data_IF_697680917613
#
_entry.id   IF_697680917613
#
_cell.length_a   1.000
_cell.length_b   1.000
_cell.length_c   1.000
_cell.angle_alpha   90.00
_cell.angle_beta   90.00
_cell.angle_gamma   90.00
#
_symmetry.space_group_name_H-M   'P 1'
#
loop_
_entity.id
_entity.type
_entity.pdbx_description
1 polymer ?
#
# COMPACT_ATOMS: atom_id res chain seq x y z
N UNK A 1 -47.91 67.55 -61.57
CA UNK A 1 -48.22 66.93 -60.68
C UNK A 1 -48.05 65.26 -61.12
N UNK A 2 -47.37 64.79 -60.96
CA UNK A 2 -46.84 63.47 -60.25
C UNK A 2 -45.38 63.44 -59.67
N UNK A 3 -45.55 63.17 -58.02
CA UNK A 3 -44.25 62.66 -57.11
C UNK A 3 -43.97 61.21 -57.96
N UNK A 4 -42.36 61.51 -57.94
CA UNK A 4 -41.54 59.73 -58.06
C UNK A 4 -40.97 60.48 -56.80
N UNK A 5 -41.01 59.34 -55.96
CA UNK A 5 -40.28 59.68 -54.34
C UNK A 5 -39.24 58.33 -54.60
N UNK A 6 -38.10 58.13 -54.69
CA UNK A 6 -37.06 57.51 -54.39
C UNK A 6 -36.80 56.68 -52.94
N UNK A 7 -36.69 55.17 -53.79
CA UNK A 7 -37.00 54.40 -51.89
C UNK A 7 -35.60 54.55 -51.20
N UNK A 8 -36.16 54.63 -49.80
CA UNK A 8 -34.80 54.84 -49.02
C UNK A 8 -33.85 53.36 -48.88
N UNK A 9 -32.81 53.64 -48.83
CA UNK A 9 -31.83 52.30 -48.70
C UNK A 9 -31.83 51.99 -47.26
N UNK A 10 -32.43 50.85 -47.32
CA UNK A 10 -32.60 50.27 -45.53
C UNK A 10 -31.16 49.93 -45.31
N UNK A 11 -30.01 50.05 -44.50
CA UNK A 11 -28.91 49.64 -43.88
C UNK A 11 -29.20 48.04 -43.03
N UNK A 12 -28.72 46.89 -43.66
CA UNK A 12 -29.12 45.98 -42.92
C UNK A 12 -27.87 45.59 -41.24
N UNK A 13 -29.23 45.36 -40.07
CA UNK A 13 -28.38 45.74 -39.17
C UNK A 13 -27.46 44.70 -38.75
N UNK A 14 -26.51 45.46 -37.65
CA UNK A 14 -24.99 44.78 -37.73
C UNK A 14 -25.64 43.17 -36.49
N UNK A 15 -24.53 42.05 -37.02
CA UNK A 15 -24.89 40.82 -36.98
C UNK A 15 -24.31 40.58 -35.72
N UNK A 16 -25.05 40.10 -34.43
CA UNK A 16 -24.45 40.14 -33.15
C UNK A 16 -23.29 39.30 -32.94
N UNK A 17 -21.96 39.47 -32.69
CA UNK A 17 -20.79 38.77 -32.09
C UNK A 17 -21.08 38.31 -30.94
N UNK A 18 -22.30 37.29 -30.60
CA UNK A 18 -22.71 36.87 -29.25
C UNK A 18 -22.15 35.52 -29.31
N UNK A 19 -20.57 34.80 -29.38
CA UNK A 19 -20.22 33.52 -29.37
C UNK A 19 -18.85 33.44 -28.93
N UNK A 20 -17.75 34.55 -29.61
CA UNK A 20 -16.64 34.50 -29.21
C UNK A 20 -15.98 34.34 -27.52
N UNK A 21 -16.75 35.12 -26.62
CA UNK A 21 -16.32 35.34 -24.88
C UNK A 21 -16.88 34.25 -24.39
N UNK A 22 -18.25 33.48 -24.54
CA UNK A 22 -18.54 32.33 -24.36
C UNK A 22 -17.67 31.12 -24.58
N UNK A 23 -17.14 31.02 -25.43
CA UNK A 23 -16.35 29.65 -26.08
C UNK A 23 -15.25 30.13 -25.69
N UNK A 24 -14.26 30.60 -25.22
CA UNK A 24 -13.01 31.30 -24.79
C UNK A 24 -13.26 31.18 -23.16
N UNK A 25 -14.09 31.57 -22.85
CA UNK A 25 -14.49 31.44 -20.78
C UNK A 25 -14.92 29.46 -21.09
N UNK A 26 -15.36 28.51 -21.90
CA UNK A 26 -15.70 27.39 -21.53
C UNK A 26 -14.26 26.80 -21.87
N UNK A 27 -13.43 26.99 -22.63
CA UNK A 27 -12.17 26.66 -23.02
C UNK A 27 -11.42 27.10 -22.29
N UNK A 28 -11.80 28.03 -21.29
CA UNK A 28 -10.33 27.75 -20.19
C UNK A 28 -10.84 27.40 -19.11
N UNK A 29 -12.04 27.83 -18.72
CA UNK A 29 -12.45 26.48 -17.91
C UNK A 29 -12.43 25.06 -18.22
N UNK A 30 -12.48 24.19 -19.31
CA UNK A 30 -11.88 23.05 -19.43
C UNK A 30 -10.42 22.60 -19.67
N UNK A 31 -9.73 23.76 -20.01
CA UNK A 31 -8.12 23.82 -20.00
C UNK A 31 -7.50 23.44 -18.75
N UNK A 32 -8.31 24.54 -17.46
CA UNK A 32 -8.03 24.14 -15.97
C UNK A 32 -8.42 22.89 -15.67
N UNK A 33 -9.91 22.69 -15.72
CA UNK A 33 -10.74 21.13 -15.52
C UNK A 33 -9.55 19.99 -16.01
N UNK A 34 -8.97 19.99 -16.90
CA UNK A 34 -8.05 19.23 -17.50
C UNK A 34 -6.37 19.48 -16.95
N UNK A 35 -5.60 20.76 -16.92
CA UNK A 35 -4.78 20.32 -16.23
C UNK A 35 -5.29 19.95 -14.83
N UNK A 36 -6.16 20.24 -14.05
CA UNK A 36 -6.61 19.58 -12.46
C UNK A 36 -6.59 18.57 -12.97
N UNK A 37 -7.30 17.78 -13.97
CA UNK A 37 -7.30 16.43 -14.02
C UNK A 37 -6.02 15.68 -14.26
N UNK A 38 -5.16 16.44 -15.19
CA UNK A 38 -4.25 15.89 -15.63
C UNK A 38 -2.86 16.28 -14.02
N UNK A 39 -3.28 17.03 -13.59
CA UNK A 39 -2.48 17.06 -12.13
C UNK A 39 -2.76 16.16 -11.19
N UNK A 40 -4.36 15.99 -11.21
CA UNK A 40 -4.28 14.62 -10.12
C UNK A 40 -4.03 13.61 -10.50
N UNK A 41 -3.42 12.96 -12.22
CA UNK A 41 -2.94 12.02 -12.08
C UNK A 41 -1.35 11.84 -11.79
N UNK A 42 -0.56 13.00 -11.12
CA UNK A 42 0.89 13.15 -11.19
C UNK A 42 1.47 13.58 -9.98
N UNK A 43 0.32 13.44 -9.06
CA UNK A 43 0.13 14.00 -7.88
C UNK A 43 0.90 12.71 -6.71
N UNK A 44 0.45 11.76 -6.87
CA UNK A 44 1.01 10.29 -6.08
C UNK A 44 2.33 9.93 -6.72
N UNK A 45 2.61 10.21 -7.89
CA UNK A 45 3.93 9.98 -8.59
C UNK A 45 5.21 10.69 -7.96
N UNK A 46 4.53 11.76 -7.35
CA UNK A 46 5.91 12.70 -6.35
C UNK A 46 6.73 12.06 -6.15
N UNK A 47 7.89 11.92 -5.26
CA UNK A 47 8.91 11.80 -4.93
C UNK A 47 8.37 11.74 -3.09
N UNK A 48 8.67 10.88 -2.43
CA UNK A 48 7.60 10.94 -1.40
C UNK A 48 8.17 11.97 0.18
N UNK A 49 9.41 12.58 -0.26
CA UNK A 49 9.22 14.12 0.49
C UNK A 49 8.58 14.94 0.28
N UNK A 50 8.47 15.36 -1.31
CA UNK A 50 7.36 15.98 -1.95
C UNK A 50 6.27 16.14 -1.25
N UNK A 51 5.55 15.24 -1.77
CA UNK A 51 4.48 14.23 -1.09
C UNK A 51 4.08 14.48 0.83
N UNK A 52 4.71 14.35 1.57
CA UNK A 52 4.75 14.86 2.85
C UNK A 52 4.77 16.12 3.01
N UNK A 53 5.34 16.84 2.44
CA UNK A 53 5.52 18.32 2.28
C UNK A 53 4.12 18.66 2.22
N UNK A 54 3.47 19.14 0.94
CA UNK A 54 2.04 18.79 0.48
C UNK A 54 0.86 18.50 1.24
N UNK A 55 1.40 17.23 2.36
CA UNK A 55 0.23 16.39 3.24
C UNK A 55 0.55 17.33 4.46
N UNK A 56 1.72 17.34 4.93
CA UNK A 56 1.58 18.43 5.85
C UNK A 56 1.44 19.81 6.22
N UNK A 57 1.39 20.51 4.81
CA UNK A 57 0.94 22.07 4.64
C UNK A 57 -0.46 22.20 4.30
N UNK A 58 -0.88 20.83 3.50
CA UNK A 58 -2.69 21.26 3.35
C UNK A 58 -3.08 19.76 3.62
N UNK A 59 -3.72 19.64 4.98
CA UNK A 59 -4.12 18.07 5.35
C UNK A 59 -5.41 17.41 4.52
N UNK A 60 -5.95 17.92 4.25
CA UNK A 60 -7.13 17.99 3.51
C UNK A 60 -6.68 17.19 1.73
N UNK A 61 -5.29 17.16 1.33
CA UNK A 61 -4.85 16.95 -0.22
C UNK A 61 -4.09 15.44 0.38
N UNK A 62 -3.86 15.16 1.57
CA UNK A 62 -3.21 13.94 1.59
C UNK A 62 -3.64 12.71 0.93
N UNK A 63 -5.08 12.23 0.79
CA UNK A 63 -5.47 11.19 -0.49
C UNK A 63 -4.83 11.46 -1.81
N UNK A 64 -5.05 12.58 -2.08
CA UNK A 64 -4.67 13.51 -3.51
C UNK A 64 -3.64 12.72 -3.71
N UNK A 65 -2.19 13.23 -2.65
CA UNK A 65 -0.70 13.13 -3.00
C UNK A 65 -0.65 11.69 -2.26
N UNK A 66 -1.68 10.36 -2.51
CA UNK A 66 -1.73 9.12 -1.81
C UNK A 66 -0.58 9.00 -0.60
N UNK A 67 -0.54 9.88 0.70
CA UNK A 67 -0.66 10.06 2.06
C UNK A 67 -2.08 9.14 2.25
N UNK A 68 -1.55 8.49 3.42
CA UNK A 68 -2.85 7.54 3.80
C UNK A 68 -3.26 8.34 5.09
N UNK A 69 -4.26 8.73 5.81
CA UNK A 69 -4.56 8.81 6.77
C UNK A 69 -3.48 8.45 8.05
N UNK A 70 -3.57 9.32 9.25
CA UNK A 70 -3.03 9.10 10.38
C UNK A 70 -3.28 8.43 11.25
N UNK A 71 -2.67 7.11 11.55
CA UNK A 71 -3.15 6.21 12.85
C UNK A 71 -3.56 5.89 13.47
N UNK A 72 -4.58 4.81 14.03
CA UNK A 72 -4.22 5.02 15.30
C UNK A 72 -3.25 4.68 16.11
N UNK A 73 -2.88 5.28 17.34
CA UNK A 73 -1.71 5.13 18.46
C UNK A 73 -1.25 3.97 18.40
N UNK A 74 -2.38 3.15 18.94
CA UNK A 74 -1.71 1.47 18.99
C UNK A 74 -0.67 0.96 17.60
N UNK A 75 -1.21 1.20 16.68
CA UNK A 75 -1.36 1.15 15.38
C UNK A 75 0.43 1.76 14.52
N UNK A 76 0.62 3.04 15.28
CA UNK A 76 1.58 3.93 14.78
C UNK A 76 3.00 3.64 16.15
N UNK A 77 2.82 3.18 17.33
CA UNK A 77 3.61 1.74 18.20
C UNK A 77 3.98 0.67 17.40
N UNK A 78 2.88 0.35 16.86
CA UNK A 78 3.25 -1.33 15.78
C UNK A 78 4.42 -0.61 15.10
N UNK A 79 4.29 0.44 13.67
CA UNK A 79 5.45 0.77 12.88
C UNK A 79 6.08 1.13 13.33
N UNK A 80 6.93 1.98 14.79
CA UNK A 80 7.67 2.57 15.88
C UNK A 80 8.43 1.40 15.91
N UNK A 81 7.78 -0.06 16.29
CA UNK A 81 8.13 -1.41 16.85
C UNK A 81 9.27 -2.26 15.87
N UNK A 82 8.40 -1.91 14.62
CA UNK A 82 8.53 -2.71 13.65
C UNK A 82 10.11 -2.01 12.70
N UNK A 83 10.46 -0.71 13.08
CA UNK A 83 11.34 -0.28 12.75
C UNK A 83 11.21 0.07 11.15
N UNK A 84 9.67 0.24 10.84
CA UNK A 84 9.55 0.96 9.46
C UNK A 84 10.04 2.16 8.80
N UNK A 85 11.32 2.00 7.66
CA UNK A 85 11.36 3.19 7.12
C UNK A 85 10.33 3.94 6.60
N UNK A 86 10.51 4.92 5.95
CA UNK A 86 9.09 5.90 5.61
C UNK A 86 8.18 4.73 4.37
N UNK A 87 8.85 4.47 3.38
CA UNK A 87 8.21 3.82 2.35
C UNK A 87 7.25 2.19 3.41
N UNK A 88 7.50 1.80 4.23
CA UNK A 88 7.90 0.83 5.53
C UNK A 88 6.19 1.25 5.60
N UNK A 89 6.25 2.60 6.07
CA UNK A 89 5.25 3.00 6.81
C UNK A 89 3.84 3.64 6.09
N UNK A 90 4.54 4.11 4.84
CA UNK A 90 3.14 4.27 4.03
C UNK A 90 2.26 3.18 3.69
N UNK A 91 3.21 2.21 3.17
CA UNK A 91 2.55 0.94 2.72
C UNK A 91 1.36 0.20 4.13
N UNK A 92 2.11 0.11 5.16
CA UNK A 92 1.68 -0.23 6.26
C UNK A 92 0.34 0.52 6.55
N UNK A 93 0.10 1.88 6.41
CA UNK A 93 -0.80 2.80 6.73
C UNK A 93 -2.33 2.81 5.97
N UNK A 94 -1.50 2.39 4.63
CA UNK A 94 -2.55 2.53 3.54
C UNK A 94 -3.08 1.10 3.78
N UNK A 95 -2.49 -0.11 4.34
CA UNK A 95 -3.56 -1.19 4.42
C UNK A 95 -4.31 -1.30 5.34
N UNK A 96 -4.55 -0.19 5.84
CA UNK A 96 -5.45 0.33 6.84
C UNK A 96 -5.58 -0.80 8.20
N UNK A 97 -4.34 -1.30 8.89
CA UNK A 97 -4.48 -1.74 9.98
C UNK A 97 -5.42 -1.71 11.24
N UNK A 98 -5.68 -3.22 11.22
CA UNK A 98 -7.16 -3.33 12.66
C UNK A 98 -6.59 -4.13 13.70
N UNK A 99 -6.57 -3.80 15.17
CA UNK A 99 -6.12 -4.91 16.39
C UNK A 99 -7.26 -5.15 16.61
N UNK A 100 -8.04 -6.48 16.89
CA UNK A 100 -9.03 -6.80 17.09
C UNK A 100 -8.87 -7.96 17.80
N UNK A 101 -10.15 -8.26 18.68
CA UNK A 101 -10.22 -9.39 19.12
C UNK A 101 -10.06 -10.82 18.49
N UNK A 102 -9.90 -12.05 19.38
CA UNK A 102 -10.03 -13.37 18.95
C UNK A 102 -11.58 -13.78 18.32
N UNK A 103 -12.77 -13.41 18.50
CA UNK A 103 -13.61 -13.78 17.78
C UNK A 103 -13.54 -13.03 16.45
N UNK A 104 -13.10 -11.84 16.81
CA UNK A 104 -13.48 -11.13 15.46
C UNK A 104 -12.29 -11.29 14.24
N UNK A 105 -11.47 -12.02 14.55
CA UNK A 105 -10.15 -12.23 13.85
C UNK A 105 -10.26 -13.76 13.45
N UNK A 106 -10.89 -14.51 14.37
CA UNK A 106 -11.35 -16.40 13.31
C UNK A 106 -12.80 -15.61 12.51
N UNK A 107 -13.15 -14.96 12.75
CA UNK A 107 -14.26 -14.36 11.63
C UNK A 107 -14.37 -13.68 10.57
N UNK A 108 -13.02 -12.85 10.28
CA UNK A 108 -12.54 -12.38 9.41
C UNK A 108 -11.76 -12.29 8.34
N UNK A 109 -10.58 -13.49 9.31
CA UNK A 109 -9.50 -14.57 8.60
C UNK A 109 -9.71 -15.59 8.44
N UNK A 110 -10.79 -16.22 9.11
CA UNK A 110 -11.29 -17.65 8.85
C UNK A 110 -12.27 -18.06 8.45
N UNK A 111 -12.38 -17.21 8.12
CA UNK A 111 -14.57 -17.32 7.50
C UNK A 111 -15.42 -17.78 9.00
N UNK A 112 -14.61 -17.99 9.93
CA UNK A 112 -15.19 -18.73 11.34
C UNK A 112 -14.67 -20.09 11.37
N UNK A 113 -14.06 -20.54 10.70
CA UNK A 113 -13.19 -22.13 10.47
C UNK A 113 -12.18 -22.20 12.01
N UNK A 114 -12.55 -22.99 13.11
CA UNK A 114 -11.38 -23.08 14.41
C UNK A 114 -10.38 -23.87 13.53
N UNK A 115 -9.41 -23.45 12.80
CA UNK A 115 -8.11 -24.06 12.50
C UNK A 115 -7.50 -25.39 13.42
N UNK A 116 -7.37 -26.44 12.91
CA UNK A 116 -6.36 -27.49 14.08
C UNK A 116 -5.09 -27.54 14.18
N UNK A 117 -5.06 -27.23 15.36
CA UNK A 117 -3.93 -26.89 16.07
C UNK A 117 -3.64 -26.23 16.73
N UNK A 118 -4.17 -24.87 16.67
CA UNK A 118 -4.11 -23.79 17.85
C UNK A 118 -3.30 -22.90 16.44
N UNK A 119 -2.78 -22.74 16.17
CA UNK A 119 -2.31 -22.22 14.33
C UNK A 119 -3.55 -20.87 14.63
N UNK A 120 -3.92 -19.91 15.26
CA UNK A 120 -4.69 -18.72 15.16
C UNK A 120 -3.43 -18.27 14.22
N UNK A 121 -3.87 -18.13 13.23
CA UNK A 121 -2.62 -16.78 12.14
C UNK A 121 -3.44 -15.90 13.07
N UNK A 122 -2.36 -15.19 13.68
CA UNK A 122 -2.18 -14.01 14.72
C UNK A 122 -2.53 -12.25 14.00
N UNK A 123 -2.80 -12.74 12.68
CA UNK A 123 -3.24 -11.88 11.49
C UNK A 123 -3.54 -12.11 10.56
N UNK A 124 -3.90 -11.33 9.38
CA UNK A 124 -4.31 -11.50 7.99
C UNK A 124 -4.31 -10.25 6.64
N UNK A 125 -3.77 -10.32 5.92
CA UNK A 125 -3.87 -9.33 4.81
C UNK A 125 -4.55 -10.48 3.50
N UNK A 126 -5.95 -9.73 3.89
CA UNK A 126 -6.85 -9.43 2.78
C UNK A 126 -6.92 -9.24 1.56
N UNK A 127 -7.69 -9.80 0.89
CA UNK A 127 -7.78 -9.64 -0.57
C UNK A 127 -8.53 -7.95 -0.83
N UNK A 128 -8.63 -7.27 0.11
CA UNK A 128 -9.06 -6.09 0.14
C UNK A 128 -8.33 -4.89 0.82
N UNK A 129 -6.87 -5.34 0.51
CA UNK A 129 -6.22 -4.86 0.56
C UNK A 129 -5.80 -4.42 2.20
N UNK A 130 -6.73 -4.97 2.94
CA UNK A 130 -6.28 -4.60 4.44
C UNK A 130 -5.89 -5.83 5.43
N UNK A 131 -4.95 -5.14 6.43
CA UNK A 131 -4.65 -6.03 7.17
C UNK A 131 -5.33 -6.00 8.97
N UNK A 132 -5.24 -7.21 9.38
CA UNK A 132 -5.77 -7.24 10.59
C UNK A 132 -5.24 -8.10 11.79
N UNK A 133 -5.16 -7.80 13.15
CA UNK A 133 -3.99 -8.41 13.47
C UNK A 133 -4.98 -8.59 14.83
N UNK A 134 -4.64 -9.93 15.50
CA UNK A 134 -4.86 -10.57 16.59
C UNK A 134 -4.64 -9.48 18.22
N UNK A 135 -5.57 -9.02 18.65
CA UNK A 135 -5.19 -8.26 20.21
C UNK A 135 -4.07 -9.44 20.82
N UNK A 136 -2.95 -9.43 21.15
CA UNK A 136 -1.78 -10.20 21.68
C UNK A 136 -1.07 -9.47 22.87
N UNK A 137 -1.28 -9.73 23.80
CA UNK A 137 -0.66 -9.45 24.98
C UNK A 137 0.90 -9.29 24.64
N UNK A 138 1.20 -10.32 24.30
CA UNK A 138 2.82 -10.42 24.01
C UNK A 138 3.40 -9.92 22.63
N UNK A 139 3.55 -8.10 22.99
CA UNK A 139 3.83 -7.71 22.12
C UNK A 139 4.72 -7.62 20.92
N UNK A 140 6.03 -8.60 21.17
CA UNK A 140 6.97 -9.27 19.95
C UNK A 140 6.11 -9.88 18.73
N UNK A 141 5.53 -11.05 19.61
CA UNK A 141 4.38 -12.20 18.64
C UNK A 141 3.80 -11.09 17.91
N UNK A 142 2.93 -9.87 18.03
CA UNK A 142 2.35 -9.02 17.69
C UNK A 142 3.09 -7.88 16.52
N UNK A 143 4.36 -7.36 16.76
CA UNK A 143 5.27 -6.72 15.87
C UNK A 143 5.47 -7.66 14.65
N UNK A 144 5.98 -8.81 15.25
CA UNK A 144 6.70 -9.69 13.99
C UNK A 144 4.76 -10.19 12.86
N UNK A 145 4.07 -10.48 13.31
CA UNK A 145 3.12 -10.57 12.70
C UNK A 145 2.58 -9.53 11.95
N UNK A 146 2.43 -8.19 12.42
CA UNK A 146 2.43 -7.37 11.74
C UNK A 146 2.85 -6.89 10.81
N UNK A 147 4.07 -7.18 11.26
CA UNK A 147 5.95 -7.08 9.84
C UNK A 147 5.29 -7.98 8.76
N UNK A 148 5.05 -9.43 9.25
CA UNK A 148 4.21 -10.99 8.37
C UNK A 148 3.37 -9.79 7.42
N UNK A 149 2.08 -9.57 7.76
CA UNK A 149 1.37 -8.76 7.13
C UNK A 149 1.75 -7.81 6.18
N UNK A 150 2.58 -6.92 6.54
CA UNK A 150 2.74 -5.97 5.80
C UNK A 150 3.91 -6.80 4.46
N UNK A 151 4.51 -7.38 4.58
CA UNK A 151 5.07 -7.89 3.20
C UNK A 151 4.30 -8.84 2.52
N UNK A 152 3.41 -9.32 2.77
CA UNK A 152 1.93 -9.55 1.88
C UNK A 152 1.55 -8.48 1.15
N UNK A 153 1.09 -7.24 1.85
CA UNK A 153 0.87 -5.95 1.12
C UNK A 153 2.24 -5.71 0.63
N UNK A 154 3.15 -5.37 0.51
CA UNK A 154 4.40 -5.12 0.07
C UNK A 154 4.76 -6.24 -1.24
N UNK A 155 4.31 -7.06 -1.51
CA UNK A 155 4.54 -8.11 -2.17
C UNK A 155 3.11 -7.72 -3.33
N UNK A 156 2.04 -7.74 -3.12
CA UNK A 156 1.36 -7.56 -3.41
C UNK A 156 1.38 -6.32 -4.51
N UNK A 157 2.04 -5.20 -4.06
CA UNK A 157 2.64 -3.96 -4.99
C UNK A 157 3.45 -4.30 -5.64
N UNK A 158 3.95 -5.29 -5.76
CA UNK A 158 5.42 -5.44 -6.76
C UNK A 158 5.14 -5.64 -8.19
N UNK A 159 5.28 -5.32 -8.98
CA UNK A 159 5.65 -5.04 -10.52
C UNK A 159 5.58 -6.93 -10.86
N UNK A 160 5.36 -7.64 -11.92
CA UNK A 160 5.49 -8.78 -12.46
C UNK A 160 7.19 -8.74 -12.60
N UNK A 161 8.44 -7.88 -12.90
CA UNK A 161 9.44 -8.50 -12.73
C UNK A 161 10.22 -8.17 -11.28
N UNK A 162 9.79 -7.21 -10.52
CA UNK A 162 10.18 -7.27 -8.95
C UNK A 162 9.75 -8.38 -8.39
N UNK A 163 8.54 -9.07 -8.27
CA UNK A 163 8.06 -10.13 -8.19
C UNK A 163 8.54 -11.60 -8.50
N UNK A 164 9.46 -11.42 -9.79
CA UNK A 164 9.33 -12.48 -9.78
C UNK A 164 11.00 -12.74 -9.36
N UNK A 165 11.80 -11.24 -9.34
CA UNK A 165 13.28 -11.57 -8.80
C UNK A 165 13.03 -11.45 -7.12
N UNK A 166 12.10 -11.21 -7.01
CA UNK A 166 11.97 -11.28 -5.11
C UNK A 166 11.89 -12.91 -4.77
N UNK A 167 11.00 -13.87 -5.63
CA UNK A 167 10.80 -15.23 -5.42
C UNK A 167 11.96 -15.86 -5.74
N UNK A 168 13.09 -15.58 -6.86
CA UNK A 168 14.30 -16.21 -7.12
C UNK A 168 15.46 -15.72 -5.49
N UNK A 169 15.51 -15.13 -5.07
CA UNK A 169 15.97 -14.17 -4.13
C UNK A 169 15.30 -15.56 -3.11
N UNK A 170 14.37 -15.54 -2.42
CA UNK A 170 13.48 -16.20 -1.12
C UNK A 170 13.59 -17.39 -1.43
N UNK A 171 13.92 -18.11 -2.70
CA UNK A 171 13.93 -19.35 -2.82
C UNK A 171 15.29 -20.11 -3.06
N UNK A 172 16.55 -18.88 -3.01
CA UNK A 172 17.99 -19.38 -2.70
C UNK A 172 17.96 -19.24 -0.98
N UNK A 173 16.92 -18.22 -0.67
CA UNK A 173 17.41 -18.36 1.06
C UNK A 173 16.57 -19.12 1.48
N UNK A 174 15.01 -19.80 1.35
CA UNK A 174 14.67 -20.55 2.16
C UNK A 174 15.83 -22.12 2.02
N UNK A 175 16.44 -22.38 0.72
CA UNK A 175 17.31 -23.70 0.61
C UNK A 175 18.49 -23.46 1.58
N UNK A 176 18.77 -22.19 2.82
CA UNK A 176 19.48 -21.96 3.60
C UNK A 176 19.34 -22.45 4.81
N UNK A 177 17.66 -22.08 5.35
CA UNK A 177 17.10 -22.63 6.44
C UNK A 177 17.25 -23.91 6.82
N UNK A 178 17.46 -24.35 8.28
CA UNK A 178 17.44 -25.88 8.46
C UNK A 178 16.60 -26.31 8.34
N UNK A 179 16.25 -27.41 7.88
CA UNK A 179 15.42 -28.34 7.74
C UNK A 179 14.53 -28.75 9.32
N UNK A 180 15.12 -28.84 10.03
CA UNK A 180 14.40 -28.69 11.80
C UNK A 180 13.55 -27.46 12.11
N UNK A 181 13.74 -25.89 11.58
CA UNK A 181 13.53 -24.79 11.49
C UNK A 181 11.84 -25.03 11.61
N UNK A 182 10.60 -24.55 12.44
CA UNK A 182 9.03 -24.58 12.35
C UNK A 182 9.00 -23.86 11.59
N UNK A 183 9.70 -22.92 10.50
CA UNK A 183 9.37 -21.84 9.75
C UNK A 183 8.86 -22.86 8.54
N UNK A 184 8.94 -24.32 8.33
CA UNK A 184 8.81 -24.81 7.20
C UNK A 184 7.36 -25.11 7.36
N UNK A 185 7.10 -25.68 8.63
CA UNK A 185 5.49 -26.12 8.94
C UNK A 185 4.84 -25.22 9.09
N UNK A 186 5.04 -23.80 9.09
CA UNK A 186 4.42 -22.72 9.04
C UNK A 186 3.89 -22.11 7.61
N UNK A 187 5.32 -22.08 7.31
CA UNK A 187 4.66 -21.83 5.80
C UNK A 187 3.85 -23.00 4.52
N UNK A 188 4.22 -24.24 5.30
CA UNK A 188 3.25 -25.51 4.47
C UNK A 188 1.69 -25.29 4.82
N UNK A 189 1.33 -24.84 6.24
CA UNK A 189 0.51 -24.44 6.48
C UNK A 189 -0.21 -23.20 6.24
N UNK A 190 0.31 -22.11 6.17
CA UNK A 190 -0.08 -20.48 5.38
C UNK A 190 -0.39 -21.30 3.83
N UNK A 191 0.11 -22.05 3.57
CA UNK A 191 0.09 -22.26 2.12
C UNK A 191 -0.86 -22.91 1.74
N UNK A 192 -1.24 -24.03 2.19
CA UNK A 192 -2.25 -25.11 2.28
C UNK A 192 -2.29 -25.69 1.23
N UNK A 193 -3.56 -26.06 -0.11
CA UNK A 193 -3.79 -26.26 -1.05
C UNK A 193 -3.16 -25.44 -1.96
N UNK A 194 -3.41 -24.07 -1.52
CA UNK A 194 -2.81 -22.82 -2.76
C UNK A 194 -1.11 -22.91 -3.09
N UNK A 195 -0.29 -23.74 -3.80
CA UNK A 195 0.99 -23.80 -3.79
C UNK A 195 1.34 -22.85 -4.39
N UNK A 196 0.61 -21.90 -5.49
CA UNK A 196 0.74 -20.28 -5.66
C UNK A 196 1.18 -19.35 -4.54
N UNK A 197 0.70 -19.30 -3.93
CA UNK A 197 0.87 -18.61 -2.24
C UNK A 197 2.35 -18.51 -2.21
N UNK A 198 3.06 -20.03 -2.17
CA UNK A 198 4.53 -20.10 -1.39
C UNK A 198 5.61 -19.04 -1.98
N UNK A 199 5.71 -18.66 -2.92
CA UNK A 199 6.38 -17.36 -2.45
C UNK A 199 6.43 -16.01 -2.09
N UNK A 200 4.77 -16.11 -1.81
CA UNK A 200 4.68 -14.61 -1.14
C UNK A 200 4.57 -14.89 0.43
N UNK A 201 4.47 -16.29 0.94
CA UNK A 201 4.96 -16.80 2.53
C UNK A 201 5.91 -16.86 2.52
N UNK A 202 6.52 -17.26 1.47
CA UNK A 202 8.55 -17.42 1.55
C UNK A 202 8.96 -15.54 1.95
N UNK A 203 8.80 -14.87 1.18
CA UNK A 203 8.77 -13.77 1.48
C UNK A 203 8.31 -12.96 2.79
N UNK A 204 7.01 -12.85 3.24
CA UNK A 204 6.71 -12.54 4.05
C UNK A 204 7.65 -13.10 5.67
N UNK A 205 7.81 -14.46 5.64
CA UNK A 205 8.66 -15.12 6.45
C UNK A 205 9.89 -14.99 6.81
N UNK A 206 11.13 -15.15 5.89
CA UNK A 206 12.00 -14.63 5.83
C UNK A 206 12.02 -13.09 6.23
N UNK A 207 11.19 -12.03 5.71
CA UNK A 207 11.77 -11.03 5.92
C UNK A 207 11.34 -10.56 7.57
N UNK A 208 10.02 -11.22 8.24
CA UNK A 208 9.61 -10.95 9.39
C UNK A 208 10.03 -12.00 10.63
N UNK A 209 10.55 -13.01 10.47
CA UNK A 209 11.04 -14.06 11.82
C UNK A 209 12.18 -14.45 11.00
N UNK A 210 12.97 -14.82 10.03
CA UNK A 210 13.78 -15.39 9.74
C UNK A 210 15.55 -14.65 9.90
N UNK A 211 16.35 -15.10 11.11
CA UNK A 211 17.66 -14.86 10.46
C UNK A 211 18.32 -15.63 10.35
N UNK A 212 19.63 -15.69 9.39
CA UNK A 212 20.44 -16.62 9.33
C UNK A 212 22.06 -16.29 9.28
N UNK A 213 22.49 -16.70 9.62
CA UNK A 213 24.24 -17.18 10.32
C UNK A 213 25.01 -16.21 9.08
N UNK A 214 25.33 -14.87 9.05
CA UNK A 214 25.85 -14.56 7.92
C UNK A 214 24.95 -13.20 7.36
N UNK A 215 23.93 -13.51 7.54
CA UNK A 215 22.60 -12.80 6.85
C UNK A 215 22.04 -13.51 5.79
N UNK A 216 21.00 -12.82 4.67
CA UNK A 216 20.83 -13.07 3.50
C UNK A 216 22.00 -12.33 2.79
N UNK A 217 21.57 -12.65 1.31
CA UNK A 217 22.42 -12.39 0.29
C UNK A 217 22.08 -10.42 0.17
N UNK A 218 22.98 -9.78 -0.16
CA UNK A 218 23.07 -8.86 0.12
C UNK A 218 21.98 -7.69 -1.06
N UNK A 219 21.64 -8.47 -1.93
CA UNK A 219 20.68 -8.16 -2.96
C UNK A 219 19.01 -8.26 -2.30
N UNK A 220 18.64 -9.45 -1.34
CA UNK A 220 17.80 -9.51 -1.02
C UNK A 220 17.63 -8.57 0.65
N UNK A 221 18.50 -8.37 1.08
CA UNK A 221 18.63 -7.37 2.60
C UNK A 221 18.54 -6.49 1.92
N UNK A 222 18.91 -5.95 0.48
CA UNK A 222 18.47 -4.17 0.41
C UNK A 222 17.50 -4.32 0.05
N UNK A 223 16.60 -5.26 -0.43
CA UNK A 223 15.26 -5.20 -0.67
C UNK A 223 14.07 -4.88 0.34
N UNK A 224 14.45 -5.64 1.39
CA UNK A 224 14.08 -5.53 2.66
C UNK A 224 14.08 -4.34 3.27
N UNK A 225 15.62 -3.63 3.10
CA UNK A 225 15.26 -2.11 3.74
C UNK A 225 15.32 -0.90 2.82
N UNK A 226 14.43 -0.94 1.66
CA UNK A 226 13.22 -0.24 1.85
C UNK A 226 11.92 -0.11 2.77
N UNK A 227 11.76 -1.58 3.60
CA UNK A 227 10.36 -1.46 4.28
C UNK A 227 10.76 -1.42 6.12
N UNK A 228 12.11 -1.75 6.11
CA UNK A 228 12.72 -1.80 7.79
C UNK A 228 13.66 -1.15 7.52
N UNK A 229 14.20 -0.49 9.02
CA UNK A 229 15.57 0.15 8.99
C UNK A 229 15.97 -0.97 9.50
N UNK A 230 15.83 -1.96 10.78
CA UNK A 230 16.46 -2.83 11.16
C UNK A 230 15.61 -4.13 10.84
N UNK A 231 15.84 -5.01 10.09
CA UNK A 231 15.46 -6.54 9.36
C UNK A 231 15.78 -7.26 10.85
N UNK A 232 16.62 -7.25 10.74
CA UNK A 232 17.63 -8.21 11.61
C UNK A 232 17.29 -8.25 13.23
N UNK A 233 16.84 -6.92 13.47
CA UNK A 233 16.86 -6.74 15.05
C UNK A 233 15.32 -7.34 15.33
N UNK A 234 14.10 -6.69 13.96
CA UNK A 234 12.74 -7.73 13.94
C UNK A 234 12.58 -8.91 14.05
N UNK A 235 13.37 -9.68 13.07
CA UNK A 235 13.26 -10.57 13.14
C UNK A 235 13.99 -11.52 14.53
N UNK A 236 14.70 -11.11 15.13
CA UNK A 236 15.36 -11.39 16.56
C UNK A 236 14.65 -11.44 17.22
N UNK A 237 13.48 -10.40 17.35
CA UNK A 237 12.39 -10.12 18.53
C UNK A 237 11.54 -10.94 18.53
N UNK A 238 10.92 -12.33 17.55
CA UNK A 238 10.29 -13.48 17.83
C UNK A 238 11.11 -14.74 18.08
N UNK A 239 12.37 -14.79 18.09
CA UNK A 239 13.36 -16.06 18.16
C UNK A 239 13.82 -16.52 19.39
N UNK A 240 12.64 -15.45 20.21
CA UNK A 240 13.14 -15.55 21.76
C UNK A 240 11.91 -16.02 22.58
N UNK A 241 10.65 -16.89 21.84
CA UNK A 241 9.48 -16.86 22.61
C UNK A 241 8.98 -17.93 21.66
#
# INVERSE_FOLDING_TARGET
MSFFEAPSGQIPPPVPQRGRRASRVLFLISAVLAVAFLGTFYLDELPLPVRTWVAESVPAARGLVGIPPDPEAEVADLAERMQLTAEGRLIFYDAEPAIVDGADIARICTDGEELPGGLYHAGCYLGTDRIFLLREPRTPVLVTTAAHELLHAVYRRMDDAERARADALVTVEMARVPSSDPVHAQIEASVGDNSSARPDERFAYLGSQIVLDGGFASELETLYARYFEDRTSLASASSRY
#
